data_IF_672357743506
#
_entry.id   IF_672357743506
#
_cell.length_a   1.000
_cell.length_b   1.000
_cell.length_c   1.000
_cell.angle_alpha   90.00
_cell.angle_beta   90.00
_cell.angle_gamma   90.00
#
_symmetry.space_group_name_H-M   'P 1'
#
loop_
_entity.id
_entity.type
_entity.pdbx_description
1 polymer ?
#
# COMPACT_ATOMS: atom_id res chain seq x y z
N UNK A 1 6.41 29.38 14.47
CA UNK A 1 6.76 30.43 14.54
C UNK A 1 6.42 30.96 16.52
N UNK A 2 5.39 30.10 16.73
CA UNK A 2 4.74 30.44 18.42
C UNK A 2 5.50 29.92 19.43
N UNK A 3 5.78 28.18 19.12
CA UNK A 3 5.95 26.83 19.82
C UNK A 3 7.66 27.58 19.90
N UNK A 4 8.48 28.19 18.98
CA UNK A 4 9.85 28.29 19.34
C UNK A 4 10.26 29.42 20.05
N UNK A 5 9.07 30.70 19.62
CA UNK A 5 8.83 31.66 21.11
C UNK A 5 8.41 31.44 22.27
N UNK A 6 7.82 30.12 22.34
CA UNK A 6 7.74 29.65 23.80
C UNK A 6 8.71 29.09 24.84
N UNK A 7 9.28 27.89 23.37
CA UNK A 7 10.83 27.60 24.00
C UNK A 7 11.86 28.54 24.00
N UNK A 8 12.07 29.65 23.32
CA UNK A 8 13.09 30.77 23.90
C UNK A 8 12.91 31.32 24.76
N UNK A 9 11.18 31.63 25.23
CA UNK A 9 11.32 32.20 26.68
C UNK A 9 11.42 31.38 27.85
N UNK A 10 11.36 29.81 27.64
CA UNK A 10 11.62 29.23 28.99
C UNK A 10 13.27 29.74 29.18
N UNK A 11 13.86 29.69 27.86
CA UNK A 11 15.46 29.39 27.95
C UNK A 11 15.61 30.74 28.48
N UNK A 12 15.34 32.09 28.02
CA UNK A 12 15.46 33.27 28.84
C UNK A 12 14.97 33.35 30.38
N UNK A 13 13.97 32.76 30.71
CA UNK A 13 13.65 32.79 31.78
C UNK A 13 14.80 32.45 32.95
N UNK A 14 15.38 30.98 32.10
CA UNK A 14 16.09 29.99 32.66
C UNK A 14 17.29 30.85 33.27
N UNK A 15 18.19 31.56 31.95
CA UNK A 15 18.77 32.34 32.00
C UNK A 15 18.96 33.15 32.98
N UNK A 16 17.88 34.20 33.38
CA UNK A 16 17.38 34.87 34.63
C UNK A 16 17.06 34.83 35.47
N UNK A 17 16.60 33.81 35.81
CA UNK A 17 16.02 33.51 37.21
C UNK A 17 17.15 33.10 38.18
N UNK A 18 17.81 33.98 38.91
CA UNK A 18 18.52 33.99 40.21
C UNK A 18 17.71 34.11 41.64
N UNK A 19 18.63 33.71 42.60
CA UNK A 19 18.49 33.51 43.71
C UNK A 19 19.27 33.62 44.88
N UNK A 20 19.56 35.42 45.39
CA UNK A 20 20.59 35.32 46.22
C UNK A 20 21.74 35.69 45.21
N UNK A 21 21.35 36.46 44.17
CA UNK A 21 22.45 36.40 43.27
C UNK A 21 22.98 35.32 42.00
N UNK A 22 22.72 33.81 42.95
CA UNK A 22 23.26 33.01 42.41
C UNK A 22 21.67 32.14 40.80
N UNK A 23 21.88 31.74 39.83
CA UNK A 23 21.40 31.33 38.82
C UNK A 23 21.55 30.52 39.20
N UNK A 24 20.17 30.13 39.37
CA UNK A 24 19.78 28.65 40.01
C UNK A 24 19.28 27.66 38.95
N UNK A 25 19.32 28.20 37.82
CA UNK A 25 18.15 27.16 36.26
C UNK A 25 19.31 26.81 35.19
N UNK A 26 20.16 28.34 35.27
CA UNK A 26 21.31 28.35 33.89
C UNK A 26 22.42 27.12 33.91
N UNK A 27 22.53 26.20 35.08
CA UNK A 27 23.54 25.40 35.20
C UNK A 27 23.42 24.18 36.23
N UNK A 28 23.87 23.30 35.95
CA UNK A 28 23.92 22.33 37.04
C UNK A 28 24.92 22.73 38.29
N UNK A 29 24.35 23.11 39.40
CA UNK A 29 25.30 23.71 40.78
C UNK A 29 25.03 23.47 41.58
N UNK A 30 25.32 23.29 42.89
CA UNK A 30 25.68 23.19 44.02
C UNK A 30 24.88 24.07 45.44
N UNK A 31 24.01 24.82 45.81
CA UNK A 31 23.87 26.25 46.36
C UNK A 31 23.96 25.86 48.30
N UNK A 32 25.19 26.14 47.74
CA UNK A 32 25.07 26.03 50.06
C UNK A 32 24.49 27.09 50.80
N UNK A 33 23.15 27.05 51.72
CA UNK A 33 22.54 27.85 52.41
C UNK A 33 22.74 27.73 53.82
N UNK A 34 23.52 28.54 54.68
CA UNK A 34 23.48 28.84 55.88
C UNK A 34 22.25 28.77 56.53
N UNK A 35 22.16 27.79 57.33
CA UNK A 35 20.76 27.66 57.91
C UNK A 35 20.84 27.66 59.53
N UNK A 36 22.02 28.05 59.88
CA UNK A 36 22.35 27.54 61.73
C UNK A 36 23.20 28.81 62.44
N UNK A 37 23.50 29.28 63.71
CA UNK A 37 24.33 30.30 64.10
C UNK A 37 25.89 30.33 64.02
N UNK A 38 26.37 28.32 64.01
CA UNK A 38 27.17 27.93 64.02
C UNK A 38 28.35 27.40 62.65
N UNK A 39 29.07 27.99 62.25
CA UNK A 39 30.09 28.09 60.95
C UNK A 39 30.17 26.31 60.55
N UNK A 40 29.58 25.93 59.49
CA UNK A 40 29.52 24.57 59.32
C UNK A 40 28.13 24.06 59.48
N UNK A 41 26.99 24.64 59.62
CA UNK A 41 25.80 24.40 59.48
C UNK A 41 24.82 25.13 58.26
N UNK A 42 24.87 24.03 57.21
CA UNK A 42 24.38 24.25 56.06
C UNK A 42 24.04 23.29 55.35
N UNK A 43 23.02 23.81 54.80
CA UNK A 43 22.03 22.87 53.59
C UNK A 43 22.75 22.88 51.80
N UNK A 44 23.10 22.03 51.50
CA UNK A 44 23.54 22.02 50.25
C UNK A 44 21.83 21.34 49.30
N UNK A 45 22.11 22.75 48.59
CA UNK A 45 20.74 22.32 47.36
C UNK A 45 21.12 22.43 46.14
N UNK A 46 21.30 20.68 45.45
CA UNK A 46 21.59 20.55 44.17
C UNK A 46 20.47 21.15 42.83
N UNK A 47 20.77 22.12 42.09
CA UNK A 47 20.27 22.20 41.13
C UNK A 47 20.62 21.96 39.79
N UNK A 48 19.98 21.71 38.70
CA UNK A 48 19.72 21.78 37.85
C UNK A 48 19.43 22.61 36.45
N UNK A 49 20.14 22.23 35.65
CA UNK A 49 19.77 23.01 34.70
C UNK A 49 18.45 22.47 34.09
N UNK A 50 17.74 24.25 34.03
CA UNK A 50 16.62 23.47 33.19
C UNK A 50 16.03 24.87 31.82
N UNK A 51 16.36 24.12 30.50
CA UNK A 51 15.81 24.73 29.43
C UNK A 51 15.34 23.90 28.69
N UNK A 52 15.11 24.53 27.23
CA UNK A 52 13.97 23.65 26.18
C UNK A 52 14.72 22.32 26.08
N UNK A 53 16.04 22.31 26.23
CA UNK A 53 16.57 20.72 25.48
C UNK A 53 16.18 19.76 26.69
N UNK A 54 16.93 20.37 28.08
CA UNK A 54 17.04 19.42 29.18
C UNK A 54 15.48 18.94 29.74
N UNK A 55 14.53 19.90 29.25
CA UNK A 55 13.26 19.58 29.33
C UNK A 55 12.24 18.11 28.20
N UNK A 56 13.76 18.07 26.99
CA UNK A 56 12.65 17.51 25.73
C UNK A 56 12.13 18.25 25.17
N UNK A 57 11.75 19.69 24.85
CA UNK A 57 11.02 20.07 24.64
C UNK A 57 11.66 21.02 23.03
N UNK A 58 12.76 21.05 22.87
CA UNK A 58 13.85 21.06 21.74
C UNK A 58 13.13 19.97 20.46
N UNK A 59 12.42 18.93 20.95
CA UNK A 59 11.87 17.76 19.84
C UNK A 59 10.53 17.94 19.71
N UNK A 60 9.73 18.76 20.51
CA UNK A 60 8.44 19.03 20.05
C UNK A 60 8.05 19.39 19.07
N UNK A 61 8.39 18.59 17.75
CA UNK A 61 8.06 19.15 16.35
C UNK A 61 6.60 19.12 16.63
N UNK A 62 5.74 19.91 16.58
CA UNK A 62 4.18 20.10 16.05
C UNK A 62 3.67 19.47 14.45
N UNK A 63 4.98 20.30 14.12
CA UNK A 63 4.92 19.73 12.19
C UNK A 63 5.81 18.47 12.09
N UNK A 64 4.82 16.92 12.22
CA UNK A 64 5.54 15.89 12.16
C UNK A 64 5.19 15.93 10.46
N UNK A 65 6.22 16.13 10.09
CA UNK A 65 6.31 16.05 8.44
C UNK A 65 6.61 14.51 7.99
N UNK A 66 4.70 14.43 7.73
CA UNK A 66 4.57 13.25 7.37
C UNK A 66 4.77 13.27 6.07
N UNK A 67 6.25 12.91 5.12
CA UNK A 67 6.03 12.52 3.88
C UNK A 67 5.00 11.30 3.42
N UNK A 68 4.12 12.12 2.74
CA UNK A 68 3.38 11.15 2.05
C UNK A 68 3.54 10.64 0.64
N UNK A 69 4.25 9.41 0.87
CA UNK A 69 4.62 8.36 -0.44
C UNK A 69 3.37 8.27 -0.92
N UNK A 70 2.97 9.46 -2.56
CA UNK A 70 1.78 8.85 -2.76
C UNK A 70 2.03 7.88 -3.54
N UNK A 71 2.27 6.94 -3.16
CA UNK A 71 2.07 5.33 -4.20
C UNK A 71 0.91 4.98 -3.29
N UNK A 72 -0.18 4.69 -4.74
CA UNK A 72 -1.47 4.10 -3.91
C UNK A 72 -1.22 2.67 -3.04
N UNK A 73 -2.02 2.31 -2.64
CA UNK A 73 -2.48 0.80 -1.54
C UNK A 73 -2.55 0.04 -3.05
N UNK A 74 -2.11 -0.86 -3.25
CA UNK A 74 -2.84 -2.14 -3.67
C UNK A 74 -2.93 -3.39 -2.96
N UNK A 75 -3.92 -4.15 -3.81
CA UNK A 75 -4.18 -5.42 -2.91
C UNK A 75 -3.31 -6.57 -4.07
N UNK A 76 -2.52 -7.06 -3.12
CA UNK A 76 -1.53 -7.93 -3.75
C UNK A 76 -2.34 -9.15 -4.33
N UNK A 77 -3.88 -9.65 -4.31
CA UNK A 77 -4.27 -10.48 -4.28
C UNK A 77 -5.06 -10.53 -6.02
N UNK A 78 -5.51 -11.35 -6.76
CA UNK A 78 -5.94 -11.38 -7.65
C UNK A 78 -7.60 -10.82 -7.46
N UNK A 79 -8.01 -9.85 -8.22
CA UNK A 79 -9.87 -9.38 -7.71
C UNK A 79 -10.30 -9.62 -9.32
N UNK A 80 -11.57 -10.13 -9.23
CA UNK A 80 -12.26 -9.87 -10.83
C UNK A 80 -12.39 -8.25 -11.03
N UNK A 81 -12.20 -8.49 -12.31
CA UNK A 81 -12.53 -7.15 -13.17
C UNK A 81 -13.68 -7.39 -14.11
N UNK A 82 -13.30 -6.74 -15.56
CA UNK A 82 -14.39 -7.23 -16.30
C UNK A 82 -15.12 -8.66 -17.05
N UNK A 83 -16.69 -8.93 -16.75
CA UNK A 83 -16.81 -10.01 -17.35
C UNK A 83 -16.23 -10.24 -18.44
N UNK A 84 -15.92 -11.90 -18.32
CA UNK A 84 -15.45 -12.35 -20.03
C UNK A 84 -16.35 -12.35 -21.13
N UNK A 85 -15.94 -11.85 -21.87
CA UNK A 85 -17.03 -11.89 -23.52
C UNK A 85 -17.44 -13.53 -23.52
N UNK A 86 -18.82 -13.66 -23.54
CA UNK A 86 -19.06 -14.75 -24.01
C UNK A 86 -19.13 -15.36 -25.42
N UNK A 87 -18.47 -14.82 -26.40
CA UNK A 87 -18.03 -14.49 -27.49
C UNK A 87 -16.14 -15.27 -27.41
N UNK A 88 -16.63 -16.40 -27.86
CA UNK A 88 -14.93 -17.37 -27.61
C UNK A 88 -14.92 -17.54 -28.85
N UNK A 89 -13.46 -17.92 -29.42
CA UNK A 89 -12.54 -17.73 -30.49
C UNK A 89 -13.47 -18.40 -31.49
N UNK A 90 -13.22 -17.94 -32.76
CA UNK A 90 -13.94 -18.62 -33.98
C UNK A 90 -13.41 -20.52 -34.39
N UNK A 91 -13.83 -21.20 -34.62
CA UNK A 91 -12.61 -22.20 -35.59
C UNK A 91 -11.87 -21.51 -36.34
N UNK A 92 -12.27 -20.17 -37.24
CA UNK A 92 -10.69 -19.85 -37.96
C UNK A 92 -9.59 -19.08 -37.27
N UNK A 93 -10.20 -18.55 -36.17
CA UNK A 93 -9.14 -17.80 -35.77
C UNK A 93 -8.47 -19.21 -34.55
N UNK A 94 -8.60 -19.97 -34.25
CA UNK A 94 -8.32 -21.43 -33.20
C UNK A 94 -7.27 -21.59 -34.53
N UNK A 95 -7.77 -22.24 -35.87
CA UNK A 95 -6.66 -22.56 -36.79
C UNK A 95 -5.78 -22.04 -37.59
N UNK A 96 -5.59 -20.82 -37.21
CA UNK A 96 -4.53 -19.48 -37.01
C UNK A 96 -3.92 -19.77 -35.88
N UNK A 97 -4.25 -19.54 -34.88
CA UNK A 97 -3.67 -19.88 -33.88
C UNK A 97 -2.62 -21.04 -33.82
N UNK A 98 -3.38 -21.91 -33.62
CA UNK A 98 -2.71 -23.72 -33.18
C UNK A 98 -2.35 -24.08 -34.72
N UNK A 99 -2.69 -23.93 -36.09
CA UNK A 99 -2.96 -24.46 -37.37
C UNK A 99 -4.14 -25.05 -38.16
N UNK A 100 -3.92 -25.12 -39.36
CA UNK A 100 -5.10 -25.45 -39.98
C UNK A 100 -5.24 -27.01 -39.57
N UNK A 101 -6.31 -27.50 -40.12
CA UNK A 101 -6.18 -29.11 -39.61
C UNK A 101 -8.30 -29.43 -39.92
N UNK A 102 -8.14 -30.90 -39.87
CA UNK A 102 -9.74 -31.64 -40.39
C UNK A 102 -10.46 -31.31 -38.67
N UNK A 103 -11.68 -30.86 -39.22
CA UNK A 103 -12.75 -30.67 -37.97
C UNK A 103 -12.99 -29.22 -37.71
N UNK A 104 -14.05 -29.07 -36.85
CA UNK A 104 -14.27 -27.87 -36.15
C UNK A 104 -13.78 -27.35 -34.91
N UNK A 105 -12.58 -27.06 -34.54
CA UNK A 105 -12.47 -26.72 -33.51
C UNK A 105 -13.02 -25.54 -32.60
N UNK A 106 -13.32 -25.67 -30.97
CA UNK A 106 -13.86 -24.82 -30.58
C UNK A 106 -13.60 -25.13 -28.66
N UNK A 107 -13.75 -23.91 -27.77
CA UNK A 107 -13.46 -23.57 -26.85
C UNK A 107 -14.57 -25.02 -26.26
N UNK A 108 -13.73 -25.54 -25.67
CA UNK A 108 -14.60 -26.74 -25.07
C UNK A 108 -15.73 -26.24 -23.92
N UNK A 109 -16.83 -26.33 -24.22
CA UNK A 109 -17.45 -25.84 -22.39
C UNK A 109 -17.63 -24.00 -22.81
N UNK A 110 -17.32 -23.68 -23.38
CA UNK A 110 -17.06 -22.25 -23.30
C UNK A 110 -16.40 -21.76 -22.01
N UNK A 111 -15.22 -22.76 -21.65
CA UNK A 111 -14.50 -22.05 -20.07
C UNK A 111 -13.07 -21.82 -20.43
N UNK A 112 -12.94 -20.55 -19.58
CA UNK A 112 -11.85 -20.01 -19.37
C UNK A 112 -11.34 -20.16 -18.20
N UNK A 113 -10.24 -20.82 -18.37
CA UNK A 113 -9.47 -20.84 -16.45
C UNK A 113 -8.59 -20.57 -16.40
N UNK A 114 -7.99 -20.03 -14.74
CA UNK A 114 -6.93 -19.15 -14.59
C UNK A 114 -6.27 -19.66 -13.29
N UNK A 115 -5.10 -19.59 -13.37
CA UNK A 115 -4.06 -20.17 -12.18
C UNK A 115 -3.47 -19.05 -12.06
N UNK A 116 -3.82 -18.61 -10.41
CA UNK A 116 -3.38 -17.34 -9.99
C UNK A 116 -1.76 -17.71 -9.39
N UNK A 117 -1.78 -18.65 -9.25
CA UNK A 117 0.41 -18.79 -9.01
C UNK A 117 1.54 -18.60 -10.23
N UNK A 118 0.69 -18.32 -11.43
CA UNK A 118 1.28 -18.36 -12.73
C UNK A 118 0.91 -16.98 -13.69
N UNK A 119 -0.57 -16.52 -12.83
CA UNK A 119 -1.28 -15.41 -13.27
C UNK A 119 -1.77 -15.63 -14.90
N UNK A 120 -1.52 -16.85 -15.31
CA UNK A 120 -2.15 -17.14 -16.62
C UNK A 120 -3.21 -17.87 -16.68
N UNK A 121 -3.88 -17.69 -18.26
CA UNK A 121 -5.24 -18.23 -18.82
C UNK A 121 -4.99 -19.40 -19.70
N UNK A 122 -5.70 -20.13 -18.91
CA UNK A 122 -6.20 -21.58 -20.27
C UNK A 122 -7.34 -21.61 -20.84
N UNK A 123 -7.30 -22.69 -22.13
CA UNK A 123 -8.67 -23.04 -22.38
C UNK A 123 -8.59 -24.79 -22.79
N UNK A 124 -9.29 -25.14 -22.89
CA UNK A 124 -9.72 -26.88 -23.81
C UNK A 124 -10.10 -26.85 -25.33
N UNK A 125 -8.68 -26.78 -25.73
CA UNK A 125 -9.93 -26.79 -27.43
C UNK A 125 -9.77 -28.22 -27.73
N UNK A 126 -11.32 -28.46 -28.08
CA UNK A 126 -11.84 -29.64 -28.55
C UNK A 126 -12.39 -29.42 -30.07
N UNK A 127 -12.82 -30.82 -31.27
CA UNK A 127 -13.32 -30.29 -32.25
C UNK A 127 -12.43 -30.84 -33.19
N UNK A 128 -10.79 -30.69 -33.24
CA UNK A 128 -10.50 -31.04 -34.48
C UNK A 128 -10.27 -33.09 -34.52
N UNK A 129 -10.79 -33.08 -35.77
CA UNK A 129 -10.96 -34.66 -36.05
C UNK A 129 -9.37 -35.17 -36.92
N UNK A 130 -9.49 -36.33 -36.39
CA UNK A 130 -8.30 -37.04 -37.46
C UNK A 130 -7.90 -37.07 -39.25
N UNK A 131 -6.87 -36.28 -39.12
CA UNK A 131 -5.79 -36.79 -38.57
C UNK A 131 -5.08 -35.59 -37.90
N UNK A 132 -5.97 -34.47 -37.81
CA UNK A 132 -5.58 -33.68 -36.70
C UNK A 132 -6.23 -33.72 -35.08
N UNK A 133 -6.36 -34.70 -34.72
CA UNK A 133 -6.99 -34.90 -33.34
C UNK A 133 -6.00 -34.54 -32.66
N UNK A 134 -4.85 -34.75 -32.90
CA UNK A 134 -3.56 -34.91 -31.72
C UNK A 134 -3.40 -33.16 -31.28
N UNK A 135 -4.20 -32.30 -31.99
CA UNK A 135 -4.28 -30.76 -32.04
C UNK A 135 -5.01 -30.13 -30.80
N UNK A 136 -6.11 -31.47 -30.40
CA UNK A 136 -6.95 -31.36 -29.03
C UNK A 136 -6.19 -31.20 -27.64
N UNK A 137 -5.94 -30.39 -26.91
CA UNK A 137 -5.88 -30.37 -25.64
C UNK A 137 -6.11 -28.88 -25.01
N UNK A 138 -4.87 -28.36 -23.90
CA UNK A 138 -4.83 -27.34 -23.36
C UNK A 138 -4.19 -26.48 -23.93
N UNK A 139 -4.44 -25.15 -23.95
CA UNK A 139 -3.80 -24.15 -24.63
C UNK A 139 -3.41 -23.00 -23.76
N UNK A 140 -2.17 -22.03 -23.46
CA UNK A 140 -2.40 -20.86 -23.07
C UNK A 140 -3.46 -19.80 -23.72
N UNK A 141 -4.43 -19.12 -22.98
CA UNK A 141 -4.85 -18.61 -23.60
C UNK A 141 -4.67 -16.41 -23.44
N UNK A 142 -5.01 -15.68 -24.37
CA UNK A 142 -4.86 -14.54 -23.39
C UNK A 142 -5.93 -13.58 -23.33
N UNK A 143 -6.59 -13.25 -22.38
CA UNK A 143 -7.39 -12.15 -21.92
C UNK A 143 -7.30 -10.90 -21.83
N UNK A 144 -8.12 -9.89 -23.07
CA UNK A 144 -7.57 -8.68 -22.19
C UNK A 144 -8.86 -7.92 -21.32
N UNK A 145 -8.24 -6.81 -21.34
CA UNK A 145 -8.86 -5.93 -20.04
C UNK A 145 -10.43 -5.76 -19.99
N UNK A 146 -10.99 -5.79 -21.47
CA UNK A 146 -12.37 -5.53 -21.21
C UNK A 146 -13.09 -7.32 -21.53
N UNK A 147 -12.20 -8.28 -21.37
CA UNK A 147 -12.87 -10.06 -21.31
C UNK A 147 -12.76 -10.57 -22.43
N UNK A 148 -12.24 -9.91 -23.77
CA UNK A 148 -12.29 -10.79 -24.66
C UNK A 148 -11.26 -11.61 -24.71
N UNK A 149 -11.58 -13.00 -25.35
CA UNK A 149 -10.68 -14.27 -25.20
C UNK A 149 -10.32 -14.52 -26.85
N UNK A 150 -8.69 -14.91 -26.81
CA UNK A 150 -7.77 -14.74 -27.58
C UNK A 150 -6.99 -15.80 -27.67
N UNK A 151 -6.29 -16.55 -28.67
CA UNK A 151 -4.90 -17.65 -28.86
C UNK A 151 -3.91 -16.45 -29.55
N UNK A 152 -3.13 -16.67 -29.01
CA UNK A 152 -1.90 -15.92 -29.75
C UNK A 152 -1.28 -17.27 -30.81
N UNK A 153 -1.12 -16.44 -32.46
CA UNK A 153 -0.15 -17.52 -33.31
C UNK A 153 0.95 -18.22 -33.17
N UNK A 154 0.62 -19.50 -32.88
CA UNK A 154 1.87 -20.27 -32.85
C UNK A 154 1.78 -20.58 -31.44
N UNK A 155 0.89 -20.38 -30.52
CA UNK A 155 0.93 -21.57 -29.33
C UNK A 155 1.07 -22.87 -29.51
N UNK A 156 1.50 -22.82 -28.28
CA UNK A 156 1.72 -24.55 -28.18
C UNK A 156 0.89 -25.16 -27.05
N UNK A 157 0.78 -26.44 -27.53
CA UNK A 157 -0.28 -27.55 -26.66
C UNK A 157 0.61 -27.74 -25.41
N UNK A 158 -0.38 -27.48 -24.45
CA UNK A 158 0.63 -27.61 -23.00
C UNK A 158 0.36 -28.99 -22.34
N UNK A 159 -0.63 -29.57 -22.98
CA UNK A 159 -1.45 -31.07 -22.81
C UNK A 159 -2.81 -31.53 -23.01
N UNK A 160 -3.17 -32.33 -22.14
CA UNK A 160 -4.74 -32.55 -22.28
C UNK A 160 -5.34 -32.62 -20.70
N UNK A 161 -4.48 -32.07 -19.78
CA UNK A 161 -5.18 -31.85 -18.53
C UNK A 161 -4.87 -30.83 -18.40
N UNK A 162 -5.65 -29.72 -17.92
CA UNK A 162 -5.62 -28.37 -16.98
C UNK A 162 -4.56 -28.08 -16.25
N UNK A 163 -3.85 -27.25 -15.68
CA UNK A 163 -2.70 -27.14 -15.15
C UNK A 163 -3.43 -27.38 -13.97
N UNK A 164 -2.56 -28.09 -12.56
CA UNK A 164 -2.89 -27.68 -11.27
C UNK A 164 -3.24 -26.58 -10.36
N UNK A 165 -4.53 -26.46 -10.13
CA UNK A 165 -4.47 -24.70 -9.29
C UNK A 165 -5.12 -23.69 -10.46
N UNK A 166 -5.44 -24.32 -11.84
CA UNK A 166 -5.92 -23.19 -12.53
C UNK A 166 -7.52 -23.80 -12.18
N UNK A 167 -8.47 -22.71 -11.94
CA UNK A 167 -9.93 -22.36 -11.22
C UNK A 167 -10.61 -22.10 -12.83
N UNK A 168 -11.96 -22.58 -13.22
CA UNK A 168 -13.00 -21.64 -14.04
C UNK A 168 -13.01 -20.19 -13.56
N UNK A 169 -13.46 -19.18 -14.47
CA UNK A 169 -13.31 -17.85 -14.23
C UNK A 169 -14.82 -17.29 -15.13
N UNK A 170 -15.15 -16.35 -14.70
CA UNK A 170 -16.42 -15.50 -15.32
C UNK A 170 -15.39 -13.85 -15.16
N UNK A 171 -14.42 -13.80 -14.64
CA UNK A 171 -14.32 -12.14 -15.01
C UNK A 171 -12.92 -12.35 -15.08
N UNK A 172 -12.07 -11.04 -15.96
CA UNK A 172 -10.80 -11.12 -15.92
C UNK A 172 -9.98 -10.49 -14.74
N UNK A 173 -8.80 -11.64 -14.38
CA UNK A 173 -8.15 -11.74 -13.09
C UNK A 173 -7.30 -10.13 -13.45
N UNK A 174 -7.63 -9.55 -12.05
CA UNK A 174 -6.72 -8.49 -12.21
C UNK A 174 -5.75 -8.19 -10.84
N UNK A 175 -4.25 -8.17 -11.18
CA UNK A 175 -3.71 -7.74 -9.81
C UNK A 175 -3.40 -6.63 -10.11
N UNK A 176 -2.63 -6.51 -7.97
CA UNK A 176 -2.52 -5.04 -7.69
C UNK A 176 -3.00 -4.04 -8.03
N UNK A 177 -4.33 -3.90 -8.03
CA UNK A 177 -5.78 -2.91 -8.22
C UNK A 177 -5.70 -2.29 -6.66
N UNK A 178 -5.52 -1.10 -6.90
CA UNK A 178 -5.87 0.18 -5.87
C UNK A 178 -7.28 -0.61 -4.96
N UNK A 179 -6.57 -0.52 -3.44
CA UNK A 179 -7.81 -0.69 -2.58
C UNK A 179 -8.73 0.52 -2.79
N UNK A 180 -10.06 -0.58 -3.02
CA UNK A 180 -11.62 0.61 -2.91
C UNK A 180 -11.69 0.69 -1.59
N UNK A 181 -11.29 2.27 -1.70
CA UNK A 181 -12.22 3.01 -0.25
C UNK A 181 -13.58 2.73 0.17
N UNK A 182 -13.94 1.65 0.84
CA UNK A 182 -15.71 2.03 0.82
C UNK A 182 -16.32 3.18 1.01
N UNK A 183 -17.53 3.03 0.63
CA UNK A 183 -18.80 3.75 0.89
C UNK A 183 -19.22 4.71 2.01
N UNK A 184 -19.23 3.65 2.98
CA UNK A 184 -19.28 4.50 4.53
C UNK A 184 -18.39 5.00 4.87
N UNK A 185 -16.68 5.13 4.32
CA UNK A 185 -15.65 6.30 4.20
C UNK A 185 -15.81 7.21 3.49
N UNK A 186 -16.11 6.93 2.47
CA UNK A 186 -16.75 8.26 1.55
C UNK A 186 -17.49 9.09 1.72
N UNK A 187 -18.93 8.44 2.30
CA UNK A 187 -19.83 9.43 2.98
C UNK A 187 -19.51 9.99 4.28
N UNK A 188 -18.13 9.53 5.45
CA UNK A 188 -17.78 10.06 6.24
C UNK A 188 -17.46 11.37 5.85
N UNK A 189 -16.24 11.10 5.12
CA UNK A 189 -15.52 12.13 4.52
C UNK A 189 -16.69 13.52 3.90
N UNK A 190 -17.40 13.01 3.43
CA UNK A 190 -18.70 14.20 2.99
C UNK A 190 -19.21 15.07 4.02
N UNK A 191 -19.49 14.11 5.23
CA UNK A 191 -20.11 14.87 6.17
C UNK A 191 -19.33 15.18 7.13
N UNK A 192 -17.97 15.36 6.50
CA UNK A 192 -17.21 15.87 7.57
C UNK A 192 -16.68 17.36 7.08
N UNK A 193 -16.97 17.54 5.38
CA UNK A 193 -17.28 18.73 4.88
C UNK A 193 -16.07 18.83 3.66
N UNK A 194 -16.02 17.53 3.10
CA UNK A 194 -15.03 17.22 1.98
C UNK A 194 -15.77 17.24 1.08
N UNK A 195 -15.56 18.17 -0.09
CA UNK A 195 -15.98 18.13 -1.15
C UNK A 195 -16.72 16.53 -2.17
N UNK A 196 -17.76 16.31 -2.75
CA UNK A 196 -18.47 15.56 -3.29
C UNK A 196 -17.04 14.59 -4.10
N UNK A 197 -17.25 15.07 -5.19
CA UNK A 197 -16.10 15.15 -5.65
C UNK A 197 -15.19 14.48 -5.67
N UNK A 198 -14.19 15.19 -4.44
CA UNK A 198 -12.51 15.01 -3.80
C UNK A 198 -13.20 13.68 -3.05
N UNK A 199 -13.95 13.05 -2.63
CA UNK A 199 -14.35 12.49 -1.13
C UNK A 199 -14.78 11.34 -2.41
N UNK A 200 -15.38 11.27 -3.48
CA UNK A 200 -15.49 10.32 -4.58
C UNK A 200 -14.10 9.57 -4.99
N UNK A 201 -13.27 10.07 -5.23
CA UNK A 201 -12.44 10.00 -5.75
C UNK A 201 -11.23 9.51 -5.00
N UNK A 202 -11.73 9.79 -3.56
CA UNK A 202 -10.39 9.11 -2.36
C UNK A 202 -10.01 7.89 -2.31
N UNK A 203 -8.87 7.88 -2.37
CA UNK A 203 -7.62 6.42 -2.52
C UNK A 203 -6.77 6.67 -1.08
N UNK A 204 -6.31 5.11 -0.82
CA UNK A 204 -5.42 4.76 0.19
C UNK A 204 -4.17 5.25 -0.40
N UNK A 205 -3.20 5.68 0.26
CA UNK A 205 -1.92 5.68 0.40
C UNK A 205 -1.05 5.88 0.74
N UNK A 206 0.00 5.45 1.10
CA UNK A 206 0.97 4.91 2.36
C UNK A 206 1.71 6.16 2.55
N UNK A 207 1.86 6.34 3.89
CA UNK A 207 2.37 7.12 5.03
C UNK A 207 3.42 6.87 5.11
N UNK A 208 4.62 7.24 5.14
CA UNK A 208 5.98 6.92 5.72
C UNK A 208 6.26 8.04 6.48
N UNK A 209 6.81 7.60 8.01
CA UNK A 209 6.92 8.36 8.95
C UNK A 209 8.34 8.56 9.49
N UNK A 210 9.11 9.27 9.27
CA UNK A 210 10.64 8.73 10.23
C UNK A 210 10.59 9.62 11.44
N UNK A 211 10.88 8.53 12.53
CA UNK A 211 10.67 8.79 13.69
C UNK A 211 12.16 9.45 14.23
N UNK A 212 12.67 10.30 14.85
CA UNK A 212 14.26 10.50 15.14
C UNK A 212 14.72 9.55 15.04
N UNK A 213 14.78 8.49 15.35
CA UNK A 213 15.79 7.82 15.25
C UNK A 213 16.29 7.16 14.29
N UNK A 214 15.30 7.55 12.88
CA UNK A 214 15.55 6.80 11.34
C UNK A 214 14.78 5.88 11.10
#
# INVERSE_FOLDING_TARGET
AEITQRLNEIDRVSGQTQFNGVKVLAQDNTLTIQVGANDGETIDIDLKQINSQTLGLDTLNVQKKYDVDNTVVTNPNYVDGAALSTTMPTAAEIKTAIGTGAGTPAVKGNEVQFDKSTGKYYVEIEGYSAPDAAKNGIYEAKVADDGTISLETGTKKIGTAMPAGAEVITHVQKKDQPVVVDASVKDALKAGGVDDAVADTAQLVKMSYTDKNG
#
